data_IF_640960962003
#
_entry.id   IF_640960962003
#
_cell.length_a   1.000
_cell.length_b   1.000
_cell.length_c   1.000
_cell.angle_alpha   90.00
_cell.angle_beta   90.00
_cell.angle_gamma   90.00
#
_symmetry.space_group_name_H-M   'P 1'
#
loop_
_entity.id
_entity.type
_entity.pdbx_description
1 polymer ?
#
# COMPACT_ATOMS: atom_id res chain seq x y z
N UNK A 1 13.02 2.09 -29.35
CA UNK A 1 11.56 2.73 -29.48
C UNK A 1 10.45 1.27 -29.48
N UNK A 2 10.40 0.30 -28.03
CA UNK A 2 9.85 -0.80 -27.86
C UNK A 2 8.25 -0.54 -27.70
N UNK A 3 7.19 -0.81 -28.99
CA UNK A 3 5.94 -0.53 -28.40
C UNK A 3 5.46 -2.06 -27.20
N UNK A 4 5.11 -1.38 -26.29
CA UNK A 4 4.25 -2.11 -25.38
C UNK A 4 3.02 -2.60 -25.50
N UNK A 5 2.89 -3.93 -26.30
CA UNK A 5 1.57 -4.29 -26.28
C UNK A 5 0.67 -4.47 -25.54
N UNK A 6 -0.36 -3.98 -25.79
CA UNK A 6 -1.73 -3.74 -25.12
C UNK A 6 -2.13 -5.30 -25.11
N UNK A 7 -1.90 -6.01 -23.84
CA UNK A 7 -2.60 -6.89 -23.33
C UNK A 7 -4.25 -6.02 -23.19
N UNK A 8 -5.33 -6.94 -23.60
CA UNK A 8 -6.40 -6.49 -23.84
C UNK A 8 -6.77 -7.11 -22.21
N UNK A 9 -7.20 -6.05 -20.88
CA UNK A 9 -7.81 -6.25 -20.08
C UNK A 9 -8.86 -7.17 -20.30
N UNK A 10 -9.46 -8.29 -19.91
CA UNK A 10 -10.04 -9.06 -20.45
C UNK A 10 -11.71 -8.75 -20.48
N UNK A 11 -12.60 -9.93 -20.35
CA UNK A 11 -13.97 -9.67 -21.38
C UNK A 11 -14.49 -8.18 -20.55
N UNK A 12 -15.98 -8.34 -21.28
CA UNK A 12 -17.09 -7.56 -21.32
C UNK A 12 -17.56 -7.81 -19.97
N UNK A 13 -18.09 -6.16 -19.03
CA UNK A 13 -18.72 -5.87 -17.71
C UNK A 13 -19.70 -6.49 -17.97
N UNK A 14 -20.18 -7.51 -18.34
CA UNK A 14 -22.14 -8.15 -18.54
C UNK A 14 -21.59 -9.38 -17.41
N UNK A 15 -20.78 -9.75 -16.92
CA UNK A 15 -20.53 -11.11 -16.34
C UNK A 15 -19.64 -11.11 -14.92
N UNK A 16 -20.24 -9.82 -14.27
CA UNK A 16 -19.28 -9.46 -13.07
C UNK A 16 -19.83 -10.62 -11.76
N UNK A 17 -20.33 -11.67 -12.33
CA UNK A 17 -19.99 -12.79 -11.29
C UNK A 17 -18.57 -13.41 -11.10
N UNK A 18 -17.74 -13.47 -9.96
CA UNK A 18 -16.79 -13.89 -9.63
C UNK A 18 -16.44 -15.83 -9.93
N UNK A 19 -16.18 -15.99 -10.97
CA UNK A 19 -16.00 -17.38 -11.42
C UNK A 19 -16.06 -18.12 -10.35
N UNK A 20 -16.87 -19.01 -9.76
CA UNK A 20 -17.20 -19.87 -8.44
C UNK A 20 -15.68 -21.13 -8.57
N UNK A 21 -14.68 -21.36 -9.78
CA UNK A 21 -13.76 -22.40 -9.78
C UNK A 21 -12.42 -21.39 -9.26
N UNK A 22 -12.74 -19.74 -9.69
CA UNK A 22 -11.57 -18.67 -9.49
C UNK A 22 -11.48 -18.74 -8.23
N UNK A 23 -12.66 -18.36 -7.56
CA UNK A 23 -13.29 -18.12 -6.08
C UNK A 23 -12.32 -19.41 -5.53
N UNK A 24 -12.92 -20.88 -5.65
CA UNK A 24 -12.60 -21.82 -5.15
C UNK A 24 -11.04 -22.18 -4.61
N UNK A 25 -9.83 -21.52 -6.02
CA UNK A 25 -8.71 -21.79 -5.75
C UNK A 25 -7.66 -20.85 -5.15
N UNK A 26 -8.91 -19.55 -4.25
CA UNK A 26 -8.32 -18.38 -3.63
C UNK A 26 -8.44 -19.58 -1.90
N UNK A 27 -9.34 -20.25 -1.96
CA UNK A 27 -9.51 -20.79 -0.12
C UNK A 27 -10.47 -20.28 0.12
N UNK A 28 -11.03 -19.37 -0.17
CA UNK A 28 -12.31 -18.61 0.45
C UNK A 28 -13.71 -19.29 -0.05
N UNK A 29 -14.42 -20.12 0.64
CA UNK A 29 -15.71 -20.07 0.54
C UNK A 29 -16.61 -19.29 -0.24
N UNK A 30 -16.38 -18.00 -0.48
CA UNK A 30 -17.80 -17.27 -0.79
C UNK A 30 -17.15 -15.93 -1.27
N UNK A 31 -17.53 -15.13 -2.06
CA UNK A 31 -17.23 -13.80 -2.37
C UNK A 31 -17.03 -12.97 -1.27
N UNK A 32 -18.44 -13.25 -0.48
CA UNK A 32 -18.33 -12.30 0.77
C UNK A 32 -17.45 -12.00 1.90
N UNK A 33 -17.43 -13.98 1.54
CA UNK A 33 -15.98 -13.94 2.59
C UNK A 33 -14.17 -13.73 2.16
N UNK A 34 -14.69 -13.57 1.08
CA UNK A 34 -13.28 -13.14 0.36
C UNK A 34 -12.90 -11.56 0.50
N UNK A 35 -14.20 -10.96 0.20
CA UNK A 35 -14.20 -9.45 0.13
C UNK A 35 -13.91 -8.92 1.81
N UNK A 36 -14.71 -9.65 2.65
CA UNK A 36 -14.32 -9.01 4.49
C UNK A 36 -13.10 -9.61 4.72
N UNK A 37 -12.25 -10.57 4.13
CA UNK A 37 -10.55 -10.71 4.59
C UNK A 37 -10.28 -9.52 3.87
N UNK A 38 -10.90 -9.48 2.63
CA UNK A 38 -10.00 -8.07 1.96
C UNK A 38 -9.76 -6.91 2.53
N UNK A 39 -11.18 -6.93 3.46
CA UNK A 39 -11.48 -5.21 4.07
C UNK A 39 -10.16 -5.52 4.94
N UNK A 40 -10.45 -6.80 6.02
CA UNK A 40 -9.84 -6.52 7.59
C UNK A 40 -8.00 -6.59 6.85
N UNK A 41 -8.08 -6.90 6.00
CA UNK A 41 -6.26 -7.13 5.34
C UNK A 41 -6.14 -5.71 5.31
N UNK A 42 -6.75 -4.97 4.63
CA UNK A 42 -6.43 -3.88 4.26
C UNK A 42 -6.42 -2.67 4.81
N UNK A 43 -7.34 -2.81 5.95
CA UNK A 43 -7.28 -2.20 7.27
C UNK A 43 -5.86 -2.34 8.15
N UNK A 44 -5.58 -3.64 8.37
CA UNK A 44 -4.35 -3.93 9.19
C UNK A 44 -3.01 -3.82 8.37
N UNK A 45 -3.01 -3.77 7.12
CA UNK A 45 -1.89 -3.15 6.53
C UNK A 45 -1.98 -1.06 5.73
N UNK A 46 -3.13 -0.87 6.52
CA UNK A 46 -3.66 1.16 6.15
C UNK A 46 -2.22 1.50 6.28
N UNK A 47 -1.49 1.46 7.10
CA UNK A 47 -0.05 2.26 7.34
C UNK A 47 1.08 1.95 6.82
N UNK A 48 1.35 0.83 6.54
CA UNK A 48 2.72 -0.14 5.30
C UNK A 48 1.85 0.33 3.97
N UNK A 49 0.73 0.13 3.66
CA UNK A 49 0.21 0.90 2.26
C UNK A 49 0.47 2.31 1.88
N UNK A 50 0.20 2.93 2.71
CA UNK A 50 0.48 4.62 3.01
C UNK A 50 1.70 5.13 2.36
N UNK A 51 2.87 4.25 2.91
CA UNK A 51 4.00 4.56 2.49
C UNK A 51 4.46 3.84 1.15
N UNK A 52 3.91 2.56 0.60
CA UNK A 52 3.80 1.99 -0.75
C UNK A 52 3.24 3.34 -1.51
N UNK A 53 2.48 3.81 -1.18
CA UNK A 53 1.71 4.71 -1.94
C UNK A 53 2.14 6.05 -2.37
N UNK A 54 2.57 6.48 -0.80
CA UNK A 54 3.37 7.74 -1.28
C UNK A 54 4.97 8.00 -2.24
N UNK A 55 5.66 6.68 -1.99
CA UNK A 55 7.27 6.37 -2.81
C UNK A 55 6.30 6.29 -4.29
N UNK A 56 5.23 5.26 -4.71
CA UNK A 56 5.01 5.15 -5.96
C UNK A 56 4.49 6.31 -6.72
N UNK A 57 4.17 6.89 -5.92
CA UNK A 57 3.23 8.41 -6.25
C UNK A 57 4.56 9.67 -6.75
N UNK A 58 5.83 9.52 -6.11
CA UNK A 58 7.14 10.47 -6.26
C UNK A 58 7.44 10.00 -6.84
N UNK A 59 7.64 9.02 -7.04
CA UNK A 59 8.46 7.77 -7.78
C UNK A 59 8.16 7.46 -9.66
N UNK A 60 6.86 7.50 -9.89
CA UNK A 60 6.34 7.91 -11.00
C UNK A 60 6.18 9.10 -11.77
N UNK A 61 6.77 9.99 -11.82
CA UNK A 61 6.67 11.22 -13.39
C UNK A 61 6.23 12.52 -11.60
N UNK A 62 6.37 12.28 -10.18
CA UNK A 62 6.47 13.02 -9.24
C UNK A 62 4.72 12.84 -8.67
N UNK A 63 4.92 13.67 -7.52
CA UNK A 63 3.82 13.99 -6.32
C UNK A 63 2.71 14.62 -7.35
N UNK A 64 3.14 15.88 -7.79
CA UNK A 64 2.12 16.90 -8.32
C UNK A 64 1.51 16.23 -9.88
N UNK A 65 2.35 15.60 -10.83
CA UNK A 65 1.90 15.15 -11.92
C UNK A 65 1.17 13.70 -11.65
N UNK A 66 1.35 12.89 -10.85
CA UNK A 66 0.31 12.00 -10.28
C UNK A 66 -1.39 12.08 -9.71
N UNK A 67 -1.58 13.60 -8.92
CA UNK A 67 -2.42 14.14 -8.15
C UNK A 67 -3.09 14.78 -9.29
N UNK A 68 -2.56 15.40 -10.35
CA UNK A 68 -3.35 16.09 -11.48
C UNK A 68 -3.52 15.21 -12.92
N UNK A 69 -2.86 14.45 -13.10
CA UNK A 69 -3.63 13.78 -14.15
C UNK A 69 -4.46 12.13 -13.66
N UNK A 70 -4.91 12.22 -12.95
CA UNK A 70 -5.96 11.25 -12.57
C UNK A 70 -5.07 9.48 -12.83
N UNK A 71 -4.20 9.16 -11.62
CA UNK A 71 -3.75 7.94 -11.80
C UNK A 71 -4.29 7.23 -10.54
N UNK A 72 -3.44 6.19 -10.46
CA UNK A 72 -4.27 5.04 -9.68
C UNK A 72 -2.79 3.87 -9.21
N UNK A 73 -2.48 4.11 -8.34
CA UNK A 73 -1.99 2.63 -7.82
C UNK A 73 -2.54 1.26 -7.85
N UNK A 74 -2.34 0.63 -8.71
CA UNK A 74 -3.32 -1.02 -9.05
C UNK A 74 -1.96 -1.99 -7.64
N UNK A 75 -2.40 -2.19 -7.10
CA UNK A 75 -2.05 -3.07 -6.24
C UNK A 75 -2.55 -5.03 -6.60
N UNK A 76 -1.77 -5.26 -6.65
CA UNK A 76 -1.96 -6.81 -7.31
C UNK A 76 -1.62 -7.67 -5.95
N UNK A 77 -2.94 -8.54 -5.21
CA UNK A 77 -2.71 -9.33 -4.39
C UNK A 77 -3.00 -10.35 -4.71
N UNK A 78 -2.42 -12.09 -3.84
CA UNK A 78 -2.61 -12.63 -3.84
C UNK A 78 -3.11 -13.46 -2.48
N UNK A 79 -4.86 -13.99 -2.87
CA UNK A 79 -5.13 -14.19 -1.53
C UNK A 79 -4.00 -16.04 -1.01
N UNK A 80 -3.62 -15.98 0.09
CA UNK A 80 -3.36 -16.71 0.89
C UNK A 80 -4.98 -17.84 1.80
N UNK A 81 -4.36 -19.03 1.29
CA UNK A 81 -5.40 -20.07 2.40
C UNK A 81 -5.89 -18.98 3.70
N UNK A 82 -6.94 -19.20 4.02
CA UNK A 82 -7.83 -19.04 5.32
C UNK A 82 -7.00 -19.35 6.65
N UNK A 83 -6.15 -18.45 6.78
CA UNK A 83 -5.26 -18.64 8.07
C UNK A 83 -6.03 -18.30 9.66
N UNK A 84 -6.07 -19.02 10.36
CA UNK A 84 -7.02 -18.46 12.25
C UNK A 84 -5.90 -17.99 12.43
N UNK A 85 -5.92 -16.50 12.53
CA UNK A 85 -5.67 -16.07 13.91
C UNK A 85 -4.99 -14.38 13.57
N UNK A 86 -4.43 -14.12 12.11
CA UNK A 86 -4.07 -12.92 12.02
C UNK A 86 -4.47 -12.48 10.58
N UNK A 87 -5.12 -11.33 9.97
CA UNK A 87 -5.85 -11.91 8.78
C UNK A 87 -4.67 -10.38 7.72
N UNK A 88 -3.59 -9.58 8.75
CA UNK A 88 -2.43 -9.50 8.39
C UNK A 88 -2.00 -10.05 7.06
N UNK A 89 -1.87 -11.79 7.19
CA UNK A 89 -1.75 -12.83 6.71
C UNK A 89 -2.26 -13.17 5.72
N UNK A 90 -3.94 -12.66 5.17
CA UNK A 90 -4.32 -13.56 4.28
C UNK A 90 -4.16 -13.41 2.73
N UNK A 91 -3.16 -12.40 2.87
CA UNK A 91 -3.34 -11.88 1.71
C UNK A 91 -1.27 -11.80 1.23
N UNK A 92 -0.83 -11.41 0.11
CA UNK A 92 0.38 -10.80 -0.17
C UNK A 92 0.58 -10.13 -1.24
N UNK A 93 0.99 -9.01 -1.46
CA UNK A 93 1.43 -8.11 -2.51
C UNK A 93 2.12 -8.83 -3.60
N UNK A 94 1.70 -8.86 -5.24
CA UNK A 94 2.85 -9.91 -6.18
C UNK A 94 3.27 -8.85 -6.87
N UNK A 95 2.22 -7.81 -6.99
CA UNK A 95 2.67 -6.56 -8.61
C UNK A 95 2.00 -5.27 -8.07
N UNK A 96 2.87 -4.44 -8.30
CA UNK A 96 1.92 -2.77 -8.02
C UNK A 96 3.06 -1.77 -9.26
N UNK A 97 1.89 -1.40 -9.65
CA UNK A 97 1.75 -0.11 -11.00
C UNK A 97 1.17 0.94 -11.28
N UNK A 98 1.34 2.15 -11.76
CA UNK A 98 1.15 3.44 -11.42
C UNK A 98 0.07 3.13 -13.00
N UNK A 99 -1.17 3.35 -12.99
CA UNK A 99 -2.45 3.48 -14.24
C UNK A 99 -2.95 4.75 -14.05
N UNK A 100 -3.13 5.16 -15.79
CA UNK A 100 -4.05 6.44 -15.48
C UNK A 100 -5.29 5.82 -15.91
N UNK A 101 -5.99 6.70 -15.10
CA UNK A 101 -7.85 6.44 -15.10
C UNK A 101 -8.36 5.77 -16.57
N UNK A 102 -8.24 6.39 -17.27
CA UNK A 102 -8.75 5.89 -18.69
C UNK A 102 -8.50 4.43 -19.10
N UNK A 103 -7.63 4.14 -18.38
CA UNK A 103 -7.19 2.28 -18.37
C UNK A 103 -8.16 1.73 -17.50
N UNK A 104 -8.86 2.36 -16.47
CA UNK A 104 -10.14 1.37 -16.24
C UNK A 104 -11.11 1.37 -16.88
N UNK A 105 -12.19 0.68 -17.07
CA UNK A 105 -13.71 0.21 -17.66
C UNK A 105 -14.39 0.99 -17.08
N UNK A 106 -15.53 1.26 -17.21
CA UNK A 106 -16.56 2.66 -17.17
C UNK A 106 -17.33 2.06 -15.53
N UNK A 107 -17.65 1.20 -14.79
CA UNK A 107 -17.68 0.83 -13.31
C UNK A 107 -16.80 1.59 -12.43
N UNK A 108 -15.36 1.29 -13.17
CA UNK A 108 -14.28 1.40 -12.08
C UNK A 108 -14.46 3.05 -12.23
N UNK A 109 -14.75 3.72 -13.17
CA UNK A 109 -14.29 5.42 -13.04
C UNK A 109 -15.37 6.11 -12.54
N UNK A 110 -16.73 5.60 -12.26
CA UNK A 110 -17.91 5.87 -11.47
C UNK A 110 -17.45 5.70 -9.81
N UNK A 111 -16.75 4.48 -9.89
CA UNK A 111 -17.00 4.51 -8.37
C UNK A 111 -15.45 5.33 -7.31
N UNK A 112 -14.90 5.62 -8.97
CA UNK A 112 -13.65 6.80 -9.12
C UNK A 112 -14.33 7.93 -8.12
N UNK A 113 -15.06 8.54 -9.21
CA UNK A 113 -15.82 9.95 -9.14
C UNK A 113 -16.39 9.88 -7.79
N UNK A 114 -16.78 9.11 -7.17
CA UNK A 114 -17.64 9.23 -6.14
C UNK A 114 -16.98 9.36 -4.99
N UNK A 115 -15.78 8.64 -5.00
CA UNK A 115 -14.92 8.29 -3.89
C UNK A 115 -13.90 10.17 -3.41
N UNK A 116 -13.94 10.45 -4.85
CA UNK A 116 -12.56 11.78 -4.75
C UNK A 116 -13.35 12.63 -4.13
N UNK A 117 -14.64 13.16 -4.64
CA UNK A 117 -15.41 14.58 -3.74
C UNK A 117 -15.92 14.19 -2.53
N UNK A 118 -15.95 13.35 -2.01
CA UNK A 118 -15.68 12.76 -0.45
C UNK A 118 -14.60 13.30 -0.01
N UNK A 119 -13.44 12.89 -0.58
CA UNK A 119 -12.16 12.89 0.03
C UNK A 119 -11.41 14.18 -0.09
N UNK A 120 -11.97 14.84 -1.23
CA UNK A 120 -11.64 16.04 -1.79
C UNK A 120 -11.50 16.94 -0.26
N UNK A 121 -12.46 17.33 0.38
CA UNK A 121 -13.04 18.16 1.46
C UNK A 121 -12.61 17.55 2.83
N UNK A 122 -12.41 15.95 2.88
CA UNK A 122 -11.09 15.67 4.56
C UNK A 122 -9.96 16.11 3.96
N UNK A 123 -9.62 15.90 2.88
CA UNK A 123 -8.30 16.18 2.68
C UNK A 123 -7.53 17.57 3.10
N UNK A 124 -8.30 18.77 2.80
CA UNK A 124 -8.78 20.13 3.04
C UNK A 124 -8.22 20.37 4.43
N UNK A 125 -9.03 20.05 5.28
CA UNK A 125 -9.64 19.81 6.59
C UNK A 125 -8.30 19.61 7.23
N UNK A 126 -7.76 18.33 6.91
CA UNK A 126 -6.42 17.53 7.62
C UNK A 126 -5.54 18.30 7.23
N UNK A 127 -5.19 18.90 6.27
CA UNK A 127 -3.90 19.15 5.82
C UNK A 127 -3.77 20.97 6.79
N UNK A 128 -4.99 21.29 7.14
CA UNK A 128 -5.25 22.50 7.97
C UNK A 128 -5.05 22.43 9.13
N UNK A 129 -5.41 21.45 10.14
CA UNK A 129 -5.48 21.13 10.60
C UNK A 129 -4.49 20.12 11.73
N UNK A 130 -3.84 18.95 10.95
CA UNK A 130 -3.35 18.25 11.48
C UNK A 130 -1.50 18.26 10.82
N UNK A 131 -1.58 18.67 9.52
CA UNK A 131 -0.24 18.10 8.89
C UNK A 131 -0.06 18.76 7.23
N UNK A 132 0.47 19.84 7.23
CA UNK A 132 0.35 20.52 5.74
C UNK A 132 1.56 20.13 5.44
N UNK A 133 2.30 18.35 5.14
CA UNK A 133 2.84 17.95 4.33
C UNK A 133 1.52 17.14 3.36
N UNK A 134 0.78 17.33 3.68
CA UNK A 134 -0.80 16.59 3.31
C UNK A 134 -1.13 16.92 1.94
N UNK A 135 -0.37 16.08 0.94
CA UNK A 135 -0.48 16.82 -0.77
C UNK A 135 -2.00 16.72 -1.29
N UNK A 136 -2.53 15.02 -1.25
CA UNK A 136 -3.71 14.81 -1.34
C UNK A 136 -3.87 13.99 -1.30
N UNK A 137 -5.56 12.61 -2.00
CA UNK A 137 -5.50 11.53 -2.04
C UNK A 137 -4.82 11.06 -3.17
N UNK A 138 -4.18 9.58 -3.52
CA UNK A 138 -4.18 8.68 -4.57
C UNK A 138 -4.93 7.78 -4.27
N UNK A 139 -5.62 7.40 -5.18
CA UNK A 139 -6.69 6.08 -5.57
C UNK A 139 -6.03 5.29 -5.37
N UNK A 140 -5.93 4.36 -4.92
CA UNK A 140 -5.65 2.76 -4.96
C UNK A 140 -7.04 1.49 -5.44
N UNK A 141 -6.39 0.97 -6.32
CA UNK A 141 -7.08 -0.79 -6.78
C UNK A 141 -6.44 -1.83 -6.39
N UNK A 142 -7.38 -2.51 -5.12
CA UNK A 142 -6.67 -3.66 -5.16
C UNK A 142 -7.38 -4.51 -5.86
N UNK A 143 -6.87 -5.53 -6.99
CA UNK A 143 -6.72 -6.52 -7.41
C UNK A 143 -6.42 -8.28 -7.04
N UNK A 144 -7.52 -8.54 -6.29
CA UNK A 144 -6.79 -9.78 -6.48
C UNK A 144 -6.55 -11.18 -7.47
N UNK A 145 -5.81 -11.51 -7.43
CA UNK A 145 -4.94 -12.22 -8.85
C UNK A 145 -5.82 -13.44 -8.86
N UNK A 146 -6.48 -13.79 -10.09
CA UNK A 146 -6.90 -15.04 -10.51
C UNK A 146 -8.50 -14.94 -10.15
N UNK A 147 -9.32 -13.78 -9.79
CA UNK A 147 -10.91 -13.93 -9.47
C UNK A 147 -11.50 -12.84 -9.86
N UNK A 148 -11.19 -12.01 -10.94
CA UNK A 148 -11.71 -10.42 -11.17
C UNK A 148 -12.07 -9.69 -10.56
N UNK A 149 -12.06 -9.97 -8.93
CA UNK A 149 -12.31 -9.04 -7.93
C UNK A 149 -11.52 -7.92 -7.41
N UNK A 150 -12.09 -6.59 -6.81
CA UNK A 150 -10.86 -5.47 -7.30
C UNK A 150 -11.95 -4.28 -6.54
N UNK A 151 -11.27 -3.79 -5.75
CA UNK A 151 -12.08 -2.80 -4.29
C UNK A 151 -11.00 -1.60 -4.69
N UNK A 152 -11.77 0.21 -4.64
CA UNK A 152 -10.97 1.26 -4.76
C UNK A 152 -10.94 1.86 -3.30
N UNK A 153 -9.97 1.92 -2.69
CA UNK A 153 -9.85 2.72 -1.77
C UNK A 153 -8.96 3.97 -2.36
N UNK A 154 -9.24 4.67 -1.39
CA UNK A 154 -7.97 6.42 -1.02
C UNK A 154 -7.28 6.53 0.32
N UNK A 155 -5.76 6.92 0.03
CA UNK A 155 -4.79 7.16 0.82
C UNK A 155 -4.64 8.30 0.57
N UNK A 156 -3.93 8.82 1.96
CA UNK A 156 -3.34 10.15 1.73
C UNK A 156 -2.17 9.99 1.35
N UNK A 157 -1.57 11.49 0.66
CA UNK A 157 0.10 11.18 0.61
C UNK A 157 0.37 12.70 0.53
N UNK A 158 1.59 12.40 1.41
CA UNK A 158 2.52 13.52 1.88
C UNK A 158 3.21 13.90 1.00
N UNK A 159 3.63 15.59 0.92
CA UNK A 159 4.81 15.70 0.41
C UNK A 159 5.96 15.21 1.05
N UNK A 160 6.77 14.82 0.42
CA UNK A 160 8.70 14.59 1.22
C UNK A 160 9.84 14.88 0.41
N UNK A 161 9.26 15.50 0.00
CA UNK A 161 10.42 16.70 -1.28
C UNK A 161 9.95 17.42 -1.28
N UNK A 162 10.53 19.01 -1.63
CA UNK A 162 10.25 20.10 -1.43
C UNK A 162 9.66 20.35 -2.71
N UNK A 163 9.71 19.70 -4.44
CA UNK A 163 9.22 20.13 -5.66
C UNK A 163 8.42 18.87 -5.99
N UNK A 164 8.15 17.45 -5.13
CA UNK A 164 7.49 16.23 -4.77
C UNK A 164 8.09 15.32 -6.24
N UNK A 165 9.46 15.72 -6.34
CA UNK A 165 9.86 14.79 -7.33
C UNK A 165 11.24 13.74 -6.96
N UNK A 166 11.66 13.06 -6.99
CA UNK A 166 12.73 11.61 -6.60
C UNK A 166 13.73 12.61 -7.66
N UNK A 167 14.42 13.64 -7.85
CA UNK A 167 15.60 13.66 -8.74
C UNK A 167 16.96 13.20 -8.49
N UNK A 168 17.13 13.85 -6.61
CA UNK A 168 18.06 12.95 -6.28
C UNK A 168 18.64 11.41 -6.20
N UNK A 169 19.62 10.97 -6.78
CA UNK A 169 20.00 9.48 -6.89
C UNK A 169 19.61 8.91 -5.06
N UNK A 170 20.33 9.66 -3.91
CA UNK A 170 20.10 8.93 -3.19
C UNK A 170 18.82 8.79 -1.86
N UNK A 171 17.98 10.34 -2.51
CA UNK A 171 16.32 10.16 -2.13
C UNK A 171 16.03 8.91 -2.68
N UNK A 172 16.16 8.96 -3.91
CA UNK A 172 15.38 8.13 -4.44
C UNK A 172 15.38 6.31 -4.13
N UNK A 173 16.91 6.22 -3.36
CA UNK A 173 17.79 4.73 -3.16
C UNK A 173 16.84 4.84 -1.78
N UNK A 174 16.83 5.84 -0.91
CA UNK A 174 16.18 5.82 0.49
C UNK A 174 14.61 5.48 -0.15
N UNK A 175 13.50 5.98 -0.71
CA UNK A 175 12.46 6.04 -0.79
C UNK A 175 12.21 4.44 -1.59
N UNK A 176 12.80 3.52 -2.31
CA UNK A 176 13.07 2.11 -2.94
C UNK A 176 13.09 1.27 -1.97
N UNK A 177 13.50 2.24 -0.55
CA UNK A 177 14.23 0.74 0.31
C UNK A 177 13.06 1.41 1.44
N UNK A 178 12.75 2.39 1.69
CA UNK A 178 10.87 2.03 1.91
C UNK A 178 10.01 1.38 2.11
N UNK A 179 10.14 1.87 0.33
CA UNK A 179 9.23 0.48 -0.45
C UNK A 179 9.43 -0.77 -0.13
N UNK A 180 10.44 -1.17 -0.45
CA UNK A 180 10.62 -2.67 -0.21
C UNK A 180 10.56 -3.29 1.29
N UNK A 181 10.90 -2.22 2.41
CA UNK A 181 10.49 -2.84 3.74
C UNK A 181 9.17 -2.72 4.25
N UNK A 182 8.42 -2.01 3.72
CA UNK A 182 6.66 -1.69 3.31
C UNK A 182 6.18 -3.02 2.67
N UNK A 183 6.82 -3.25 1.33
CA UNK A 183 6.36 -4.44 1.34
C UNK A 183 6.88 -6.10 1.53
N UNK A 184 7.29 -6.46 2.07
CA UNK A 184 8.07 -7.61 3.00
C UNK A 184 7.38 -7.41 4.18
N UNK A 185 7.22 -6.67 5.19
CA UNK A 185 6.58 -6.74 6.33
C UNK A 185 4.90 -6.67 5.54
N UNK A 186 4.45 -6.28 5.21
CA UNK A 186 2.94 -6.79 4.40
C UNK A 186 3.06 -8.34 3.98
N UNK A 187 3.87 -8.89 3.35
CA UNK A 187 3.96 -9.95 2.91
C UNK A 187 4.18 -10.88 3.81
N UNK A 188 4.77 -10.54 5.00
CA UNK A 188 5.73 -11.76 6.30
C UNK A 188 3.94 -11.84 7.05
N UNK A 189 3.21 -10.79 7.05
CA UNK A 189 2.30 -10.54 7.64
C UNK A 189 2.38 -9.81 8.77
N UNK A 190 3.28 -9.36 9.30
CA UNK A 190 3.78 -7.87 9.87
C UNK A 190 3.01 -6.77 9.67
N UNK A 191 2.48 -5.99 10.69
CA UNK A 191 1.68 -4.53 10.44
C UNK A 191 2.67 -3.75 11.48
N UNK A 192 3.16 -2.72 10.02
CA UNK A 192 3.53 -1.70 10.76
C UNK A 192 2.50 -0.36 11.27
N UNK A 193 3.09 -0.18 12.25
CA UNK A 193 2.00 1.28 13.19
C UNK A 193 2.93 2.56 13.33
N UNK A 194 2.24 3.53 13.49
CA UNK A 194 3.25 4.65 13.69
C UNK A 194 3.74 4.32 15.34
N UNK A 195 5.02 4.91 15.56
CA UNK A 195 5.95 4.92 16.67
C UNK A 195 5.41 5.22 17.77
N UNK A 196 4.79 4.50 19.09
CA UNK A 196 4.20 4.57 19.96
C UNK A 196 4.93 5.52 21.17
N UNK A 197 6.37 5.88 20.72
CA UNK A 197 6.61 6.88 21.62
C UNK A 197 8.29 7.30 20.63
N UNK A 198 7.06 8.38 19.69
CA UNK A 198 8.21 9.25 18.44
C UNK A 198 9.21 9.84 19.23
N UNK A 199 9.11 10.15 20.64
CA UNK A 199 10.37 10.83 20.95
C UNK A 199 12.12 10.25 21.76
N UNK A 200 11.22 9.05 21.60
CA UNK A 200 12.56 8.07 22.30
C UNK A 200 13.26 7.05 21.15
N UNK A 201 12.25 6.75 20.02
CA UNK A 201 12.76 5.62 18.89
C UNK A 201 12.55 6.63 17.47
N UNK A 202 12.04 7.69 17.01
CA UNK A 202 12.01 8.95 16.53
C UNK A 202 11.17 8.14 15.79
N UNK A 203 11.10 8.35 14.34
CA UNK A 203 10.23 8.18 13.46
C UNK A 203 9.96 6.67 12.58
N UNK A 204 10.87 5.66 13.78
CA UNK A 204 11.04 4.14 12.90
C UNK A 204 9.58 3.93 13.31
N UNK A 205 9.00 3.36 12.72
CA UNK A 205 7.48 2.40 12.94
C UNK A 205 7.48 1.50 14.07
N UNK A 206 6.47 1.37 14.44
CA UNK A 206 6.66 -0.47 15.12
C UNK A 206 5.91 -1.28 14.66
N UNK A 207 6.31 -2.40 15.04
CA UNK A 207 6.08 -3.81 13.88
C UNK A 207 5.46 -4.56 14.56
N UNK A 208 4.48 -4.80 14.64
CA UNK A 208 3.68 -6.20 15.42
C UNK A 208 2.35 -6.92 14.41
N UNK A 209 1.66 -7.42 15.40
CA UNK A 209 0.68 -8.16 14.40
C UNK A 209 -0.73 -8.23 15.02
N UNK A 210 -1.49 -8.49 13.99
CA UNK A 210 -3.36 -8.70 14.85
C UNK A 210 -3.61 -9.83 15.83
N UNK A 211 -3.76 -9.56 16.99
CA UNK A 211 -4.58 -10.96 17.51
C UNK A 211 -6.07 -10.80 17.85
N UNK A 212 -6.93 -11.55 17.81
CA UNK A 212 -8.09 -11.76 18.11
C UNK A 212 -8.77 -11.97 19.44
N UNK A 213 -8.91 -10.82 20.37
CA UNK A 213 -9.56 -10.29 21.75
C UNK A 213 -10.70 -10.23 21.51
N UNK A 214 -11.26 -10.13 22.34
CA UNK A 214 -13.15 -10.02 22.49
C UNK A 214 -13.36 -9.57 21.55
N UNK A 215 -13.86 -10.40 20.82
CA UNK A 215 -14.20 -10.64 19.37
C UNK A 215 -13.93 -9.33 18.27
N UNK A 216 -12.82 -8.54 18.68
CA UNK A 216 -11.96 -7.51 17.76
C UNK A 216 -10.49 -7.89 17.74
N UNK A 217 -9.74 -7.38 16.43
CA UNK A 217 -8.97 -7.25 16.01
C UNK A 217 -8.22 -5.98 16.80
N UNK A 218 -6.61 -6.49 17.93
CA UNK A 218 -5.98 -5.86 18.15
C UNK A 218 -4.96 -5.75 18.02
N UNK A 219 -4.04 -4.59 17.93
CA UNK A 219 -2.74 -4.75 17.69
C UNK A 219 -1.92 -5.20 18.55
N UNK A 220 -0.48 -5.64 18.50
CA UNK A 220 -0.03 -5.97 19.98
C UNK A 220 1.80 -6.13 18.98
N UNK A 221 2.14 -5.24 19.67
CA UNK A 221 3.32 -4.63 19.59
C UNK A 221 4.49 -6.04 19.51
N UNK A 222 5.74 -6.34 18.47
CA UNK A 222 6.30 -7.53 18.66
C UNK A 222 7.49 -7.01 19.63
N UNK A 223 7.54 -6.92 20.45
CA UNK A 223 8.83 -6.28 21.74
C UNK A 223 10.14 -7.10 21.03
N UNK A 224 10.40 -8.17 20.70
CA UNK A 224 11.64 -8.57 20.45
C UNK A 224 11.84 -7.96 18.85
N UNK A 225 11.59 -7.24 18.47
CA UNK A 225 11.78 -6.50 17.10
C UNK A 225 12.88 -6.04 16.72
N UNK A 226 13.65 -6.17 16.41
CA UNK A 226 15.02 -5.90 15.90
C UNK A 226 15.40 -5.52 14.53
N UNK A 227 14.89 -3.91 14.39
CA UNK A 227 15.15 -3.46 12.65
C UNK A 227 15.97 -3.66 11.91
N UNK A 228 17.57 -3.92 13.24
CA UNK A 228 18.82 -3.94 12.36
C UNK A 228 18.65 -5.58 11.32
N UNK A 229 17.91 -6.37 11.94
CA UNK A 229 17.65 -7.80 11.39
C UNK A 229 16.97 -7.70 10.82
N UNK A 230 16.42 -6.76 9.76
CA UNK A 230 15.36 -6.54 8.82
C UNK A 230 15.74 -6.86 7.61
N UNK A 231 17.28 -7.23 7.03
CA UNK A 231 17.92 -7.99 6.24
C UNK A 231 17.78 -9.49 6.37
N UNK A 232 18.30 -9.57 6.99
CA UNK A 232 17.64 -11.82 7.97
C UNK A 232 16.77 -11.79 7.58
N UNK A 233 15.48 -10.94 7.79
CA UNK A 233 14.37 -11.36 7.93
C UNK A 233 13.94 -11.00 6.30
N UNK A 234 14.75 -10.40 5.89
CA UNK A 234 14.36 -10.92 4.25
C UNK A 234 13.46 -9.22 3.57
N UNK A 235 13.61 -8.03 4.68
CA UNK A 235 12.99 -7.06 4.66
C UNK A 235 13.87 -5.70 3.46
N UNK A 236 14.64 -6.44 3.16
CA UNK A 236 15.93 -5.67 2.42
C UNK A 236 16.86 -6.53 1.31
N UNK A 237 17.40 -6.41 0.57
CA UNK A 237 18.19 -7.27 -0.50
C UNK A 237 19.42 -8.26 0.32
N UNK A 238 19.68 -8.87 0.38
CA UNK A 238 21.07 -9.34 0.68
C UNK A 238 22.11 -8.91 0.55
N UNK A 239 22.44 -8.14 -0.11
CA UNK A 239 23.27 -7.17 -0.84
C UNK A 239 23.42 -6.26 0.07
N UNK A 240 22.01 -5.86 0.99
CA UNK A 240 21.77 -4.69 1.32
C UNK A 240 21.12 -3.72 1.30
N UNK A 241 20.32 -2.93 2.07
CA UNK A 241 19.91 -1.60 1.32
C UNK A 241 20.79 -0.83 0.13
N UNK A 242 19.65 -0.18 -0.95
CA UNK A 242 20.38 0.55 -1.88
C UNK A 242 20.61 1.94 -1.39
N UNK A 243 20.40 2.46 -0.41
CA UNK A 243 21.03 4.10 0.04
C UNK A 243 22.37 3.62 0.54
N UNK A 244 22.30 2.21 1.13
CA UNK A 244 23.85 1.94 1.81
C UNK A 244 23.23 1.99 3.39
N UNK A 245 22.18 2.76 3.96
CA UNK A 245 21.81 3.54 5.48
C UNK A 245 21.36 1.69 5.94
N UNK A 246 21.31 2.11 7.30
CA UNK A 246 20.86 0.80 8.47
C UNK A 246 19.02 1.47 7.94
N UNK A 247 18.63 0.40 8.15
CA UNK A 247 17.03 0.72 8.61
C UNK A 247 16.07 2.27 9.52
N UNK A 248 16.60 2.08 10.47
CA UNK A 248 16.36 2.95 11.41
C UNK A 248 16.68 4.91 10.96
N UNK A 249 18.51 4.73 9.93
CA UNK A 249 18.69 6.00 9.40
C UNK A 249 17.34 5.96 8.10
N UNK A 250 17.33 4.89 7.53
CA UNK A 250 16.37 4.96 6.40
C UNK A 250 15.43 5.86 6.24
N UNK A 251 14.04 5.32 7.63
CA UNK A 251 13.13 6.11 8.19
C UNK A 251 13.71 7.50 8.49
N UNK A 252 14.50 7.57 9.20
CA UNK A 252 14.92 9.33 9.53
C UNK A 252 14.64 9.70 8.41
N UNK A 253 15.64 9.58 7.44
CA UNK A 253 16.04 10.24 6.41
C UNK A 253 14.60 10.22 5.10
N UNK A 254 13.83 9.29 4.91
CA UNK A 254 12.57 9.38 4.14
C UNK A 254 11.49 11.06 5.10
N UNK A 255 12.03 11.18 6.03
CA UNK A 255 10.94 12.14 6.57
C UNK A 255 11.67 13.63 6.91
N UNK A 256 13.18 13.35 6.27
CA UNK A 256 13.86 14.75 6.55
C UNK A 256 14.47 15.20 5.11
N UNK A 257 13.42 15.17 3.78
CA UNK A 257 13.65 15.22 2.34
C UNK A 257 12.81 16.73 2.24
N UNK A 258 11.48 17.31 3.34
CA UNK A 258 11.27 18.66 3.15
C UNK A 258 11.56 19.30 3.56
#
# INVERSE_FOLDING_TARGET
>A
MHKLGCRSLGPSVEDNLIDPVLLANTGYPASTTLNSSLMDWWEAQSYALSYITIVNTHKHGGLDYNLTNSRALVLRVQAKAPQSGNPAKAFKIVDMTMVPKADFGRAANDAWNEGRVQFDRTVETLRRDLDSTIAGTMPIVLVVVNTGFMTFHHNLVHRRTRDGQLRDPHARAVFEDVLQMSVAAINAGLVLHAAVNPRVQGLLPDIGVLVWRKKKWEWKLKEDWDWNAATSLGMLPPNGPRSGLQPAVIWDRFYSFI
#
